data_IF_577722459783
#
_entry.id   IF_577722459783
#
_cell.length_a   1.000
_cell.length_b   1.000
_cell.length_c   1.000
_cell.angle_alpha   90.00
_cell.angle_beta   90.00
_cell.angle_gamma   90.00
#
_symmetry.space_group_name_H-M   'P 1'
#
loop_
_entity.id
_entity.type
_entity.pdbx_description
1 polymer ?
#
# COMPACT_ATOMS: atom_id res chain seq x y z
N UNK A 1 -4.56 9.36 24.27
CA UNK A 1 -3.30 9.39 22.76
C UNK A 1 -2.94 11.01 22.48
N UNK A 2 -1.43 10.85 22.29
CA UNK A 2 -0.56 12.08 21.86
C UNK A 2 -0.14 11.96 20.30
N UNK A 3 0.35 13.14 20.02
CA UNK A 3 0.95 13.58 19.03
C UNK A 3 2.25 12.17 18.46
N UNK A 4 2.82 11.94 19.32
CA UNK A 4 4.07 10.69 19.46
C UNK A 4 3.45 9.74 18.87
N UNK A 5 2.29 9.12 19.78
CA UNK A 5 1.79 8.05 19.50
C UNK A 5 1.33 7.45 18.34
N UNK A 6 1.20 8.73 17.22
CA UNK A 6 0.88 8.53 16.26
C UNK A 6 2.38 8.56 15.26
N UNK A 7 3.41 9.24 15.43
CA UNK A 7 4.24 9.07 15.10
C UNK A 7 5.04 8.31 15.09
N UNK A 8 4.73 7.19 15.92
CA UNK A 8 5.85 5.94 16.76
C UNK A 8 4.93 5.34 15.95
N UNK A 9 3.70 4.75 15.80
CA UNK A 9 3.34 3.98 14.61
C UNK A 9 3.18 3.95 13.22
N UNK A 10 3.24 5.59 12.64
CA UNK A 10 3.22 5.27 11.52
C UNK A 10 5.17 5.18 11.70
N UNK A 11 5.95 5.45 11.90
CA UNK A 11 7.38 4.78 12.20
C UNK A 11 7.23 3.48 12.15
N UNK A 12 6.90 2.73 12.91
CA UNK A 12 6.11 0.88 12.40
C UNK A 12 5.93 0.94 11.68
N UNK A 13 5.38 1.14 10.66
CA UNK A 13 4.83 1.26 9.26
C UNK A 13 6.23 1.11 8.40
N UNK A 14 6.22 2.23 8.15
CA UNK A 14 7.60 2.12 7.67
C UNK A 14 8.63 1.35 7.62
N UNK A 15 9.23 1.30 8.96
CA UNK A 15 10.18 -0.02 9.02
C UNK A 15 9.66 -1.24 8.45
N UNK A 16 8.27 -1.94 8.75
CA UNK A 16 7.89 -2.64 8.21
C UNK A 16 7.70 -2.65 6.86
N UNK A 17 7.39 -1.72 6.20
CA UNK A 17 7.60 -1.67 4.82
C UNK A 17 8.90 -2.00 3.83
N UNK A 18 9.95 -1.13 4.28
CA UNK A 18 11.20 -0.87 4.15
C UNK A 18 11.59 -2.45 4.15
N UNK A 19 11.02 -3.13 5.53
CA UNK A 19 11.86 -4.40 5.48
C UNK A 19 10.92 -5.28 4.36
N UNK A 20 9.93 -5.24 4.04
CA UNK A 20 9.25 -6.19 2.81
C UNK A 20 9.97 -5.65 1.63
N UNK A 21 10.10 -4.34 1.10
CA UNK A 21 10.95 -3.53 0.07
C UNK A 21 12.17 -4.48 -0.32
N UNK A 22 12.73 -4.52 0.85
CA UNK A 22 14.37 -5.34 0.59
C UNK A 22 13.87 -6.56 0.08
N UNK A 23 12.89 -7.42 0.68
CA UNK A 23 12.94 -8.75 0.69
C UNK A 23 12.44 -8.98 -0.91
N UNK A 24 11.52 -8.20 -1.61
CA UNK A 24 10.16 -8.23 -2.60
C UNK A 24 11.57 -7.83 -3.73
N UNK A 25 11.82 -6.56 -3.67
CA UNK A 25 12.34 -5.54 -4.99
C UNK A 25 13.72 -4.86 -4.23
N UNK A 26 14.62 -5.62 -3.41
CA UNK A 26 16.01 -5.42 -3.08
C UNK A 26 16.41 -3.88 -3.02
N UNK A 27 14.92 -3.22 -2.78
CA UNK A 27 15.10 -1.90 -2.34
C UNK A 27 15.77 -0.81 -3.49
N UNK A 28 15.23 -1.39 -4.72
CA UNK A 28 15.48 -0.81 -5.80
C UNK A 28 14.30 0.11 -6.68
N UNK A 29 13.18 -0.42 -6.74
CA UNK A 29 12.08 -0.12 -7.37
C UNK A 29 10.92 -0.34 -6.28
N UNK A 30 10.76 0.74 -5.45
CA UNK A 30 9.32 0.10 -4.66
C UNK A 30 7.67 0.15 -5.51
N UNK A 31 7.84 0.91 -6.31
CA UNK A 31 6.76 0.41 -7.66
C UNK A 31 6.84 -0.96 -8.37
N UNK A 32 7.57 -1.38 -8.41
CA UNK A 32 7.72 -3.03 -9.14
C UNK A 32 6.88 -3.85 -9.20
N UNK A 33 6.35 -4.29 -8.22
CA UNK A 33 5.19 -5.22 -8.22
C UNK A 33 3.75 -4.53 -8.67
N UNK A 34 3.63 -2.88 -8.67
CA UNK A 34 2.58 -2.48 -9.52
C UNK A 34 2.80 -2.21 -10.76
N UNK A 35 4.30 -2.05 -11.27
CA UNK A 35 4.49 -2.61 -12.64
C UNK A 35 4.14 -3.54 -13.27
N UNK A 36 4.08 -4.54 -12.35
CA UNK A 36 3.84 -6.51 -13.06
C UNK A 36 2.35 -6.12 -13.01
N UNK A 37 1.88 -5.77 -11.91
CA UNK A 37 0.29 -5.37 -12.07
C UNK A 37 -0.37 -4.93 -12.65
N UNK A 38 0.06 -3.26 -13.40
CA UNK A 38 -0.47 -2.53 -14.50
C UNK A 38 -0.53 -3.32 -15.86
N UNK A 39 0.25 -4.25 -16.08
CA UNK A 39 0.32 -4.94 -17.55
C UNK A 39 -0.74 -5.92 -16.80
N UNK A 40 -1.28 -7.12 -16.03
CA UNK A 40 -2.15 -7.85 -15.40
C UNK A 40 -3.05 -6.89 -16.14
N UNK A 41 -3.60 -6.07 -15.40
CA UNK A 41 -4.84 -4.99 -15.30
C UNK A 41 -5.14 -4.02 -16.41
N UNK A 42 -4.09 -3.82 -16.95
CA UNK A 42 -4.31 -3.19 -18.84
C UNK A 42 -2.83 -2.82 -19.27
N UNK A 43 -2.24 -1.91 -19.80
CA UNK A 43 -1.53 -1.53 -20.42
C UNK A 43 0.12 -1.28 -20.17
N UNK A 44 0.10 -1.37 -18.98
CA UNK A 44 1.24 -1.35 -17.93
C UNK A 44 1.39 0.06 -17.95
N UNK A 45 0.71 1.02 -17.95
CA UNK A 45 1.05 2.90 -18.13
C UNK A 45 0.53 2.84 -16.38
N UNK A 46 0.94 3.82 -16.08
CA UNK A 46 0.93 4.60 -14.67
C UNK A 46 -0.68 4.58 -14.05
N UNK A 47 -1.69 4.59 -14.90
CA UNK A 47 -3.00 4.45 -14.84
C UNK A 47 -3.71 3.59 -14.39
N UNK A 48 -3.10 2.37 -15.64
CA UNK A 48 -3.34 0.54 -15.28
C UNK A 48 -2.58 0.24 -13.66
N UNK A 49 -1.31 0.93 -13.20
CA UNK A 49 -0.71 0.53 -12.14
C UNK A 49 -1.79 1.10 -10.75
N UNK A 50 -2.04 2.46 -10.98
CA UNK A 50 -3.08 2.92 -10.12
C UNK A 50 -4.44 2.06 -9.82
N UNK A 51 -4.89 1.73 -10.99
CA UNK A 51 -6.17 1.78 -10.97
C UNK A 51 -5.84 -0.47 -10.47
N UNK A 52 -4.72 -0.66 -10.17
CA UNK A 52 -4.60 -2.37 -9.89
C UNK A 52 -4.46 -1.83 -8.38
N UNK A 53 -3.65 -0.59 -7.92
CA UNK A 53 -3.62 -0.69 -6.00
C UNK A 53 -5.11 -0.60 -5.69
N UNK A 54 -6.13 0.73 -6.52
CA UNK A 54 -6.81 0.83 -6.09
C UNK A 54 -8.21 -0.81 -5.90
N UNK A 55 -7.61 -1.64 -6.49
CA UNK A 55 -8.65 -3.38 -6.36
C UNK A 55 -8.27 -3.65 -4.82
N UNK A 56 -6.32 -3.94 -5.01
CA UNK A 56 -5.75 -4.66 -4.20
C UNK A 56 -6.28 -3.73 -2.58
N UNK A 57 -5.95 -2.73 -2.75
CA UNK A 57 -6.50 -1.69 -1.27
C UNK A 57 -7.94 -1.64 -0.91
N UNK A 58 -9.26 -1.91 -2.51
CA UNK A 58 -10.23 -2.09 -2.22
C UNK A 58 -10.33 -3.13 -1.03
N UNK A 59 -9.87 -4.32 -1.57
CA UNK A 59 -9.74 -6.29 -0.33
C UNK A 59 -9.95 -5.50 0.85
N UNK A 60 -9.49 -4.50 0.86
CA UNK A 60 -8.60 -4.22 2.44
C UNK A 60 -9.99 -3.84 3.22
N UNK A 61 -10.25 -2.80 2.19
CA UNK A 61 -11.95 -1.75 2.53
C UNK A 61 -12.63 -2.51 2.96
N UNK A 62 -13.12 -3.73 2.08
CA UNK A 62 -14.57 -4.04 2.17
C UNK A 62 -14.07 -5.49 3.47
N UNK A 63 -12.88 -6.26 3.33
CA UNK A 63 -13.09 -6.71 4.38
C UNK A 63 -12.85 -5.79 5.99
N UNK A 64 -12.69 -4.87 6.24
CA UNK A 64 -12.53 -3.69 7.50
C UNK A 64 -14.61 -3.70 7.23
N UNK A 65 -14.93 -3.28 6.19
CA UNK A 65 -16.29 -2.79 6.53
C UNK A 65 -17.28 -3.75 6.70
N UNK A 66 -17.17 -5.24 6.35
CA UNK A 66 -17.52 -6.36 6.70
C UNK A 66 -17.48 -6.40 7.99
N UNK A 67 -16.13 -6.68 8.50
CA UNK A 67 -15.74 -6.93 10.08
C UNK A 67 -15.70 -6.25 11.11
N UNK A 68 -15.36 -5.02 10.81
CA UNK A 68 -15.12 -3.93 11.36
C UNK A 68 -13.97 -4.18 12.51
N UNK A 69 -13.76 -4.12 13.63
CA UNK A 69 -12.93 -4.55 14.77
C UNK A 69 -12.69 -5.49 15.23
N UNK A 70 -13.67 -6.54 14.91
CA UNK A 70 -13.44 -8.22 15.04
C UNK A 70 -12.43 -8.95 14.21
N UNK A 71 -12.27 -8.28 13.02
CA UNK A 71 -11.09 -9.07 12.46
C UNK A 71 -9.99 -9.24 12.55
N UNK A 72 -9.42 -10.11 12.39
CA UNK A 72 -8.13 -10.33 13.40
C UNK A 72 -7.00 -9.71 13.15
N UNK A 73 -7.49 -9.42 12.07
CA UNK A 73 -6.23 -9.37 11.17
C UNK A 73 -6.13 -7.56 10.77
N UNK A 74 -6.91 -7.12 11.33
CA UNK A 74 -7.59 -5.49 10.83
C UNK A 74 -6.52 -4.74 11.12
N UNK A 75 -5.33 -4.56 12.17
CA UNK A 75 -4.12 -3.69 11.87
C UNK A 75 -3.15 -3.88 11.29
N UNK A 76 -2.93 -5.06 10.48
CA UNK A 76 -2.26 -5.27 9.30
C UNK A 76 -2.83 -5.19 7.77
N UNK A 77 -4.21 -4.67 7.73
CA UNK A 77 -5.22 -4.62 6.87
C UNK A 77 -5.12 -3.22 6.23
N UNK A 78 -5.04 -2.52 7.91
CA UNK A 78 -5.00 -0.78 7.54
C UNK A 78 -3.72 0.21 7.37
N UNK A 79 -2.52 -1.00 8.10
CA UNK A 79 -0.97 -0.86 7.36
C UNK A 79 -0.86 -0.55 6.21
N UNK A 80 -1.14 -1.77 5.44
CA UNK A 80 -1.57 -1.93 4.60
C UNK A 80 -2.29 -0.98 3.34
N UNK A 81 -3.11 -0.40 3.49
CA UNK A 81 -4.48 0.75 3.07
C UNK A 81 -3.38 1.93 3.49
N UNK A 82 -1.96 2.08 3.96
CA UNK A 82 -2.01 3.50 4.33
C UNK A 82 -0.64 3.06 3.01
N UNK A 83 0.08 2.28 2.97
CA UNK A 83 1.46 1.72 1.86
C UNK A 83 0.86 1.60 0.70
N UNK A 84 -0.37 1.25 0.49
CA UNK A 84 -1.23 1.42 -0.86
C UNK A 84 -1.24 3.00 -1.48
N UNK A 85 -1.33 3.74 -0.32
CA UNK A 85 -2.07 5.56 -0.57
C UNK A 85 -0.86 5.76 -0.89
N UNK A 86 0.45 5.95 0.01
CA UNK A 86 1.37 6.48 -0.49
C UNK A 86 2.38 6.21 -1.56
N UNK A 87 2.03 4.39 -1.84
CA UNK A 87 2.51 4.20 -3.63
C UNK A 87 2.18 4.74 -4.27
N UNK A 88 0.24 5.08 -4.44
CA UNK A 88 -0.59 5.94 -4.79
C UNK A 88 0.00 7.52 -5.24
N UNK A 89 0.10 7.70 -3.90
CA UNK A 89 0.89 9.42 -4.16
C UNK A 89 1.87 9.40 -5.03
N UNK A 90 2.94 7.89 -4.80
CA UNK A 90 4.18 8.53 -5.68
C UNK A 90 3.93 7.89 -7.05
N UNK A 91 2.62 7.11 -7.71
CA UNK A 91 2.75 7.38 -9.30
C UNK A 91 1.93 8.61 -9.44
N UNK A 92 1.64 9.18 -8.79
CA UNK A 92 0.73 10.64 -9.14
C UNK A 92 2.50 11.48 -9.41
N UNK A 93 3.67 11.05 -8.71
CA UNK A 93 4.82 12.42 -9.03
C UNK A 93 5.14 11.64 -10.14
N UNK A 94 5.09 10.51 -10.53
CA UNK A 94 5.94 9.69 -11.60
C UNK A 94 5.26 10.36 -12.88
N UNK A 95 4.06 10.90 -12.81
CA UNK A 95 3.46 11.04 -13.63
C UNK A 95 3.33 12.61 -14.17
N UNK A 96 3.95 13.45 -13.05
CA UNK A 96 4.45 14.54 -12.97
C UNK A 96 5.98 14.84 -13.81
#
# INVERSE_FOLDING_TARGET
METKDFTNKLNTIIDLFVKKSEQYSNGKDILSAFRKAGFVHGDGSVKSMFEAMLVYKGKHDLALAEHGLDLPDAQERLHDIIVYCVLGSLMIDEMR
#
